data_IF_360192560163
#
_entry.id   IF_360192560163
#
_cell.length_a   1.000
_cell.length_b   1.000
_cell.length_c   1.000
_cell.angle_alpha   90.00
_cell.angle_beta   90.00
_cell.angle_gamma   90.00
#
_symmetry.space_group_name_H-M   'P 1'
#
loop_
_entity.id
_entity.type
_entity.pdbx_description
1 polymer ?
#
# COMPACT_ATOMS: atom_id res chain seq x y z
N UNK A 1 -22.19 -3.44 1.03
CA UNK A 1 -20.69 -3.80 0.51
C UNK A 1 -19.96 -5.04 0.88
N UNK A 2 -19.58 -5.98 -0.12
CA UNK A 2 -19.26 -7.35 0.45
C UNK A 2 -18.14 -7.81 0.60
N UNK A 3 -17.80 -8.53 1.61
CA UNK A 3 -16.64 -8.78 1.98
C UNK A 3 -15.14 -8.75 1.12
N UNK A 4 -15.33 -9.24 0.34
CA UNK A 4 -14.12 -9.27 -1.10
C UNK A 4 -14.15 -8.02 -1.29
N UNK A 5 -14.89 -6.95 -1.83
CA UNK A 5 -14.88 -5.55 -2.06
C UNK A 5 -13.50 -4.61 -0.73
N UNK A 6 -14.40 -5.62 0.63
CA UNK A 6 -13.36 -4.36 1.63
C UNK A 6 -12.12 -5.04 1.65
N UNK A 7 -11.73 -6.06 1.44
CA UNK A 7 -11.10 -6.99 1.44
C UNK A 7 -9.57 -6.30 0.36
N UNK A 8 -10.06 -6.16 -0.78
CA UNK A 8 -9.53 -6.14 -2.03
C UNK A 8 -8.95 -4.17 -1.64
N UNK A 9 -9.78 -3.51 -1.18
CA UNK A 9 -9.35 -2.15 -0.80
C UNK A 9 -8.63 -2.11 0.09
N UNK A 10 -8.64 -2.85 1.10
CA UNK A 10 -7.69 -3.17 2.52
C UNK A 10 -5.76 -3.32 2.12
N UNK A 11 -5.68 -4.52 1.17
CA UNK A 11 -5.30 -5.04 0.60
C UNK A 11 -4.02 -3.64 -0.53
N UNK A 12 -5.07 -2.92 -1.28
CA UNK A 12 -4.53 -1.91 -2.13
C UNK A 12 -3.99 -0.76 -0.57
N UNK A 13 -4.69 -0.74 0.03
CA UNK A 13 -3.96 0.51 0.99
C UNK A 13 -2.85 0.16 1.80
N UNK A 14 -2.59 -1.51 2.08
CA UNK A 14 -1.22 -1.88 2.87
C UNK A 14 0.23 -1.77 1.66
N UNK A 15 -0.37 -2.16 0.56
CA UNK A 15 1.04 -1.38 -0.52
C UNK A 15 1.70 -0.23 -0.79
N UNK A 16 0.53 0.62 -0.73
CA UNK A 16 0.08 1.71 -1.11
C UNK A 16 1.18 2.39 0.19
N UNK A 17 0.52 2.10 1.98
CA UNK A 17 1.28 2.53 2.83
C UNK A 17 2.48 2.06 2.70
N UNK A 18 3.45 1.06 2.44
CA UNK A 18 4.75 0.41 2.31
C UNK A 18 4.95 1.60 1.26
N UNK A 19 4.40 1.44 0.06
CA UNK A 19 4.96 2.32 -1.35
C UNK A 19 5.15 3.89 -0.70
N UNK A 20 4.72 4.27 0.26
CA UNK A 20 4.69 5.81 0.57
C UNK A 20 5.82 5.91 1.57
N UNK A 21 5.72 4.92 2.59
CA UNK A 21 6.71 4.85 3.68
C UNK A 21 8.42 4.77 2.89
N UNK A 22 8.32 4.11 1.88
CA UNK A 22 9.78 3.98 1.02
C UNK A 22 10.37 4.87 0.65
N UNK A 23 9.11 5.60 -0.30
CA UNK A 23 9.51 6.93 -0.71
C UNK A 23 9.95 8.22 0.09
N UNK A 24 9.35 8.31 1.30
CA UNK A 24 9.39 9.26 2.15
C UNK A 24 10.54 8.96 3.26
N UNK A 25 10.88 7.91 3.21
CA UNK A 25 12.23 7.34 3.50
C UNK A 25 13.61 7.61 2.95
N UNK A 26 13.54 7.73 1.83
CA UNK A 26 14.41 8.32 0.89
C UNK A 26 15.00 9.41 1.29
N UNK A 27 13.81 10.21 1.95
CA UNK A 27 14.05 11.66 1.83
C UNK A 27 14.17 12.14 2.99
N UNK A 28 13.80 11.21 4.26
CA UNK A 28 13.30 11.64 5.88
C UNK A 28 12.93 10.26 6.45
N UNK A 29 13.69 10.38 7.83
CA UNK A 29 13.28 9.08 8.58
C UNK A 29 11.58 9.10 8.86
N UNK A 30 11.27 7.87 8.34
CA UNK A 30 9.62 7.68 8.55
C UNK A 30 9.42 5.94 8.74
N UNK A 31 7.95 6.09 9.68
CA UNK A 31 7.90 4.51 10.44
C UNK A 31 6.50 4.09 10.19
N UNK A 32 6.14 2.83 9.94
CA UNK A 32 4.89 2.67 9.99
C UNK A 32 4.37 2.41 11.50
N UNK A 33 3.19 2.70 11.94
CA UNK A 33 2.70 2.19 13.10
C UNK A 33 2.27 0.92 12.77
N UNK A 34 2.31 -0.09 13.54
CA UNK A 34 1.90 -1.53 13.85
C UNK A 34 0.29 -1.78 14.43
N UNK A 35 -0.99 -0.93 14.23
CA UNK A 35 -2.05 -0.97 14.98
C UNK A 35 -2.72 -2.35 14.26
N UNK A 36 -3.95 -2.05 15.17
CA UNK A 36 -4.92 -2.85 14.69
C UNK A 36 -5.52 -3.00 12.92
N UNK A 37 -5.35 -1.28 12.78
CA UNK A 37 -5.75 -1.55 11.36
C UNK A 37 -4.74 -1.85 10.08
N UNK A 38 -3.46 -1.77 10.34
CA UNK A 38 -2.04 -2.46 9.79
C UNK A 38 -2.35 -4.33 9.32
N UNK A 39 -2.66 -4.57 10.48
CA UNK A 39 -2.55 -5.73 11.00
C UNK A 39 -4.08 -6.45 9.81
N UNK A 40 -5.17 -5.48 9.75
CA UNK A 40 -6.05 -5.71 9.39
C UNK A 40 -5.74 -5.84 7.50
N UNK A 41 -5.09 -4.71 7.32
CA UNK A 41 -4.61 -4.56 5.82
C UNK A 41 -3.70 -5.99 5.45
N UNK A 42 -2.97 -6.05 6.59
CA UNK A 42 -1.53 -6.72 6.30
C UNK A 42 -2.07 -8.24 5.81
N UNK A 43 -3.59 -8.44 6.27
CA UNK A 43 -3.93 -10.56 6.48
C UNK A 43 -4.94 -9.90 4.93
N UNK A 44 -5.54 -8.99 4.83
CA UNK A 44 -6.25 -9.02 3.23
C UNK A 44 -5.23 -8.73 2.22
N UNK A 45 -4.32 -7.91 2.10
CA UNK A 45 -2.81 -8.26 1.07
C UNK A 45 -2.11 -9.86 1.30
N UNK A 46 -2.32 -10.71 2.40
CA UNK A 46 -1.52 -11.72 2.65
C UNK A 46 -2.57 -12.91 1.95
N UNK A 47 -4.22 -12.43 1.48
CA UNK A 47 -5.05 -13.20 0.66
C UNK A 47 -4.93 -13.18 -0.88
N UNK A 48 -4.23 -12.34 -1.43
CA UNK A 48 -4.09 -12.26 -2.34
C UNK A 48 -3.18 -12.79 -3.41
N UNK A 49 -3.30 -13.47 -4.18
CA UNK A 49 -2.51 -14.25 -5.51
C UNK A 49 -1.40 -13.46 -6.13
N UNK A 50 -0.02 -13.94 -6.17
CA UNK A 50 1.07 -12.86 -6.41
C UNK A 50 0.91 -11.68 -8.19
N UNK A 51 -0.22 -12.70 -8.67
CA UNK A 51 -0.01 -11.86 -9.57
C UNK A 51 -1.45 -10.45 -9.26
N UNK A 52 -2.26 -10.58 -8.54
CA UNK A 52 -2.64 -9.27 -7.80
C UNK A 52 -1.87 -8.03 -6.88
N UNK A 53 -1.13 -8.86 -6.57
CA UNK A 53 -0.06 -8.65 -5.49
C UNK A 53 0.99 -7.41 -6.76
N UNK A 54 1.62 -8.24 -7.63
CA UNK A 54 2.28 -7.32 -8.48
C UNK A 54 1.70 -6.32 -9.28
N UNK A 55 0.18 -6.34 -9.21
CA UNK A 55 -0.79 -5.58 -9.90
C UNK A 55 -0.85 -4.63 -9.16
N UNK A 56 -1.01 -4.58 -7.80
CA UNK A 56 -0.93 -3.36 -6.96
C UNK A 56 -0.10 -3.04 -6.63
N UNK A 57 1.04 -3.17 -6.72
CA UNK A 57 2.47 -2.62 -6.18
C UNK A 57 2.59 -2.00 -7.51
N UNK A 58 2.51 -2.44 -8.73
CA UNK A 58 2.87 -1.36 -9.82
C UNK A 58 2.00 -0.23 -9.73
N UNK A 59 0.79 -0.78 -9.38
CA UNK A 59 -0.35 1.13 -9.36
C UNK A 59 0.25 1.76 -8.40
N UNK A 60 0.35 1.04 -7.43
CA UNK A 60 0.89 1.85 -6.11
C UNK A 60 2.08 3.03 -6.21
N UNK A 61 3.08 2.35 -6.88
CA UNK A 61 4.18 2.77 -6.89
C UNK A 61 4.18 4.06 -8.37
N UNK A 62 3.65 3.59 -8.82
CA UNK A 62 3.28 4.91 -9.95
C UNK A 62 2.15 6.41 -9.39
N UNK A 63 1.62 5.84 -8.51
CA UNK A 63 0.69 6.74 -7.87
C UNK A 63 1.50 7.58 -6.87
N UNK A 64 2.89 6.52 -6.45
CA UNK A 64 3.46 7.56 -5.23
C UNK A 64 4.99 8.53 -6.02
N UNK A 65 4.84 7.94 -7.44
CA UNK A 65 6.06 8.63 -8.44
C UNK A 65 4.71 9.70 -9.03
N UNK A 66 4.22 9.95 -9.01
CA UNK A 66 2.92 10.78 -9.21
C UNK A 66 3.06 11.99 -8.26
N UNK A 67 2.53 11.80 -7.17
CA UNK A 67 2.38 12.43 -6.12
C UNK A 67 3.95 12.95 -5.62
N UNK A 68 4.96 12.79 -5.94
CA UNK A 68 6.46 13.01 -5.93
C UNK A 68 6.51 14.07 -6.97
N UNK A 69 6.53 13.38 -8.36
CA UNK A 69 6.77 14.21 -9.39
C UNK A 69 5.93 15.58 -9.36
N UNK A 70 4.81 15.94 -8.61
CA UNK A 70 4.49 17.25 -8.54
C UNK A 70 5.34 17.89 -7.51
N UNK A 71 6.12 17.60 -6.59
CA UNK A 71 6.83 18.39 -5.76
C UNK A 71 8.10 18.43 -6.10
N UNK A 72 8.90 18.45 -7.58
CA UNK A 72 10.12 18.64 -8.26
C UNK A 72 9.39 19.67 -9.22
#
# INVERSE_FOLDING_TARGET
MSSKSNNQGRAYEYICLHSLQDAISAIRKSQIIHNSSYKAAENAWNTLSVAEKALYTLSAKSTIDTIFAKCA
#
